data_IF_560268357615
#
_entry.id   IF_560268357615
#
_cell.length_a   1.000
_cell.length_b   1.000
_cell.length_c   1.000
_cell.angle_alpha   90.00
_cell.angle_beta   90.00
_cell.angle_gamma   90.00
#
_symmetry.space_group_name_H-M   'P 1'
#
loop_
_entity.id
_entity.type
_entity.pdbx_description
1 polymer ?
#
# COMPACT_ATOMS: atom_id res chain seq x y z
N UNK A 1 -13.36 16.63 0.43
CA UNK A 1 -12.80 16.13 -0.84
C UNK A 1 -12.17 15.24 -0.30
N UNK A 2 -12.30 14.29 -0.86
CA UNK A 2 -11.20 12.65 -0.66
C UNK A 2 -10.17 12.84 -2.22
N UNK A 3 -8.62 12.48 -1.61
CA UNK A 3 -7.70 13.24 -2.60
C UNK A 3 -7.04 11.56 -3.17
N UNK A 4 -7.42 10.74 -4.32
CA UNK A 4 -6.92 9.94 -4.59
C UNK A 4 -5.23 9.95 -5.19
N UNK A 5 -4.54 8.96 -4.94
CA UNK A 5 -3.49 8.88 -5.38
C UNK A 5 -2.78 7.55 -5.95
N UNK A 6 -1.72 7.95 -6.74
CA UNK A 6 -1.13 6.66 -7.59
C UNK A 6 -0.25 6.73 -6.62
N UNK A 7 0.01 5.47 -5.71
CA UNK A 7 1.49 4.66 -5.05
C UNK A 7 2.42 4.64 -6.51
N UNK A 8 3.28 5.05 -6.30
CA UNK A 8 4.39 4.57 -7.72
C UNK A 8 5.81 4.02 -6.60
N UNK A 9 5.85 2.89 -7.42
CA UNK A 9 7.13 2.13 -7.01
C UNK A 9 8.23 2.60 -7.94
N UNK A 10 9.30 3.51 -7.38
CA UNK A 10 10.16 3.91 -7.33
C UNK A 10 11.15 3.26 -8.29
N UNK A 11 11.56 2.19 -7.77
CA UNK A 11 12.74 1.52 -8.86
C UNK A 11 12.01 0.71 -10.07
N UNK A 12 10.84 0.55 -10.44
CA UNK A 12 10.53 0.37 -11.89
C UNK A 12 9.04 0.99 -12.42
N UNK A 13 9.09 2.10 -11.82
CA UNK A 13 7.70 3.15 -12.39
C UNK A 13 6.89 2.53 -12.57
N UNK A 14 6.46 1.39 -12.39
CA UNK A 14 4.84 0.73 -12.07
C UNK A 14 3.79 1.50 -10.83
N UNK A 15 2.90 1.09 -10.85
CA UNK A 15 1.99 1.57 -9.50
C UNK A 15 1.34 0.31 -8.80
N UNK A 16 1.02 0.37 -7.78
CA UNK A 16 0.16 -0.44 -6.95
C UNK A 16 -1.16 -0.40 -7.01
N UNK A 17 -1.50 -1.75 -7.51
CA UNK A 17 -2.84 -2.34 -8.18
C UNK A 17 -3.62 -3.33 -7.82
N UNK A 18 -4.74 -3.67 -7.23
CA UNK A 18 -5.69 -4.12 -6.86
C UNK A 18 -5.73 -5.42 -7.55
N UNK A 19 -4.92 -6.41 -8.00
CA UNK A 19 -5.01 -7.79 -8.84
C UNK A 19 -6.11 -7.87 -9.74
N UNK A 20 -6.90 -7.37 -10.97
CA UNK A 20 -8.28 -7.72 -11.24
C UNK A 20 -9.21 -7.17 -11.31
N UNK A 21 -8.86 -5.72 -10.07
CA UNK A 21 -9.80 -5.07 -9.67
C UNK A 21 -10.71 -5.72 -8.64
N UNK A 22 -10.53 -6.71 -8.44
CA UNK A 22 -10.96 -7.41 -6.81
C UNK A 22 -11.75 -6.83 -5.92
N UNK A 23 -13.10 -7.37 -5.23
CA UNK A 23 -13.61 -6.95 -4.22
C UNK A 23 -13.66 -7.38 -3.13
N UNK A 24 -13.06 -8.82 -3.46
CA UNK A 24 -13.48 -9.93 -2.31
C UNK A 24 -11.82 -9.63 -1.45
N UNK A 25 -12.12 -10.35 -0.17
CA UNK A 25 -10.94 -10.12 1.26
C UNK A 25 -9.59 -11.28 0.50
N UNK A 26 -8.49 -10.77 1.13
CA UNK A 26 -7.36 -11.18 0.84
C UNK A 26 -6.97 -10.67 -1.17
N UNK A 27 -7.60 -9.80 -1.80
CA UNK A 27 -7.49 -9.72 -2.98
C UNK A 27 -5.70 -9.62 -3.07
N UNK A 28 -5.27 -9.70 -4.10
CA UNK A 28 -4.03 -9.64 -3.92
C UNK A 28 -3.28 -8.43 -4.56
N UNK A 29 -2.19 -8.15 -4.03
CA UNK A 29 -1.69 -6.54 -4.85
C UNK A 29 -0.54 -6.66 -5.56
N UNK A 30 -0.18 -6.11 -6.69
CA UNK A 30 1.06 -6.26 -7.53
C UNK A 30 1.48 -4.74 -8.28
N UNK A 31 2.39 -4.81 -8.97
CA UNK A 31 2.73 -4.18 -9.25
C UNK A 31 2.36 -3.75 -10.84
N UNK A 32 2.02 -2.81 -11.36
CA UNK A 32 1.26 -2.78 -12.81
C UNK A 32 1.76 -1.73 -13.44
N UNK A 33 1.24 -1.41 -14.66
CA UNK A 33 1.59 -0.41 -15.95
C UNK A 33 0.70 0.68 -15.07
N UNK A 34 0.91 2.30 -14.98
CA UNK A 34 0.03 3.29 -14.72
C UNK A 34 -1.04 3.50 -15.89
N UNK A 35 -2.45 3.13 -15.24
CA UNK A 35 -3.41 3.15 -16.34
C UNK A 35 -3.66 5.25 -16.19
N UNK A 36 -4.16 5.26 -17.49
CA UNK A 36 -4.36 6.75 -17.55
C UNK A 36 -5.99 7.03 -16.75
N UNK A 37 -6.02 8.44 -16.46
CA UNK A 37 -6.87 8.88 -15.75
C UNK A 37 -8.43 8.54 -16.36
N UNK A 38 -8.43 8.21 -17.30
CA UNK A 38 -9.72 8.34 -18.17
C UNK A 38 -9.85 6.23 -18.58
N UNK A 39 -8.73 5.88 -17.93
CA UNK A 39 -9.10 4.29 -18.18
C UNK A 39 -9.72 3.59 -17.45
N UNK A 40 -11.46 3.19 -17.54
CA UNK A 40 -12.39 2.82 -17.16
C UNK A 40 -12.27 1.47 -15.96
N UNK A 41 -10.89 1.04 -15.42
CA UNK A 41 -10.28 0.31 -14.36
C UNK A 41 -8.98 1.41 -13.86
N UNK A 42 -8.90 2.15 -13.74
CA UNK A 42 -7.90 3.48 -13.27
C UNK A 42 -8.20 3.04 -11.50
N UNK A 43 -9.46 2.96 -11.38
CA UNK A 43 -9.74 2.65 -9.60
C UNK A 43 -9.34 1.48 -8.78
N UNK A 44 -9.17 0.61 -9.54
CA UNK A 44 -7.92 -0.13 -9.50
C UNK A 44 -6.55 0.14 -8.72
N UNK A 45 -6.06 1.19 -9.45
CA UNK A 45 -5.06 1.76 -9.06
C UNK A 45 -4.82 3.19 -8.26
N UNK A 46 -6.26 3.60 -8.03
CA UNK A 46 -5.96 4.50 -7.11
C UNK A 46 -6.44 4.88 -5.17
N UNK A 47 -5.64 4.82 -4.96
CA UNK A 47 -5.25 4.77 -3.42
C UNK A 47 -5.68 6.24 -2.43
N UNK A 48 -6.73 6.64 -1.55
CA UNK A 48 -6.64 7.05 -0.54
C UNK A 48 -6.35 7.18 1.20
N UNK A 49 -5.19 8.22 1.25
CA UNK A 49 -5.51 8.33 3.09
C UNK A 49 -6.68 8.54 3.59
N UNK A 50 -7.50 7.91 4.84
CA UNK A 50 -8.68 8.31 5.67
C UNK A 50 -7.88 8.74 7.03
N UNK A 51 -6.49 8.74 7.58
CA UNK A 51 -6.03 9.30 8.66
C UNK A 51 -5.27 8.41 9.41
N UNK A 52 -5.74 7.07 9.19
CA UNK A 52 -5.71 5.87 9.65
C UNK A 52 -5.14 4.85 8.47
N UNK A 53 -6.07 4.23 7.47
CA UNK A 53 -5.81 3.60 6.34
C UNK A 53 -5.63 3.70 5.18
N UNK A 54 -5.45 3.10 4.52
CA UNK A 54 -4.62 3.17 3.16
C UNK A 54 -5.98 2.78 2.65
N UNK A 55 -6.86 3.25 1.55
CA UNK A 55 -7.90 2.43 1.01
C UNK A 55 -7.99 2.61 -0.48
N UNK A 56 -8.53 1.27 -0.88
CA UNK A 56 -8.56 1.12 -2.62
C UNK A 56 -10.11 2.11 -3.05
N UNK A 57 -9.48 2.79 -4.33
CA UNK A 57 -10.97 3.67 -4.46
C UNK A 57 -12.09 3.06 -5.11
N UNK A 58 -11.94 1.52 -5.84
CA UNK A 58 -13.14 0.87 -6.41
C UNK A 58 -13.58 -0.07 -5.37
N UNK A 59 -13.02 -0.74 -4.64
CA UNK A 59 -13.16 -1.58 -3.31
C UNK A 59 -13.47 -1.57 -2.33
N UNK A 60 -13.35 -0.13 -1.76
CA UNK A 60 -13.53 0.03 -0.45
C UNK A 60 -12.55 -0.90 0.16
N UNK A 61 -11.76 -1.58 -0.03
CA UNK A 61 -10.87 -2.54 1.40
C UNK A 61 -9.73 -1.59 0.91
N UNK A 62 -8.67 -2.13 2.59
CA UNK A 62 -7.74 -1.31 2.91
C UNK A 62 -6.30 -2.33 2.52
N UNK A 63 -5.57 -1.55 2.68
CA UNK A 63 -4.11 -2.48 2.16
C UNK A 63 -3.26 -3.03 3.71
N UNK A 64 -3.30 -4.12 3.48
CA UNK A 64 -3.58 -4.97 4.68
C UNK A 64 -2.15 -6.04 4.32
N UNK A 65 -1.11 -6.38 5.48
CA UNK A 65 -0.33 -7.46 5.53
C UNK A 65 -0.99 -8.48 5.92
N UNK A 66 -1.33 -9.55 4.91
CA UNK A 66 -2.19 -10.33 5.85
C UNK A 66 -1.21 -11.44 6.57
N UNK A 67 -2.23 -11.70 7.93
CA UNK A 67 -1.72 -12.23 9.29
C UNK A 67 -0.51 -11.58 9.53
N UNK A 68 -0.17 -10.44 9.28
CA UNK A 68 0.38 -9.62 9.62
C UNK A 68 1.28 -9.93 11.25
N UNK A 69 1.96 -10.42 12.13
CA UNK A 69 3.07 -10.98 13.06
C UNK A 69 3.05 -9.32 13.52
N UNK A 70 2.73 -8.16 14.45
CA UNK A 70 3.85 -7.13 14.99
C UNK A 70 4.61 -7.06 15.62
N UNK A 71 5.65 -8.26 14.81
CA UNK A 71 6.65 -7.46 15.98
C UNK A 71 7.47 -6.56 16.69
N UNK A 72 7.26 -5.96 17.46
CA UNK A 72 8.27 -5.02 18.39
C UNK A 72 9.67 -4.95 17.85
N UNK A 73 10.25 -4.92 17.06
CA UNK A 73 12.15 -5.06 16.72
C UNK A 73 12.15 -3.56 17.64
N UNK A 74 12.93 -3.78 19.05
CA UNK A 74 13.32 -2.82 19.84
C UNK A 74 14.12 -2.52 19.05
N UNK A 75 14.98 -1.46 18.59
CA UNK A 75 16.07 -1.37 17.64
C UNK A 75 17.36 -0.65 18.82
N UNK A 76 17.09 -0.88 20.03
CA UNK A 76 17.96 0.26 21.47
C UNK A 76 18.51 -1.20 21.56
N UNK A 77 19.66 -1.55 21.20
CA UNK A 77 20.23 -2.13 21.93
C UNK A 77 21.99 -2.30 21.24
N UNK A 78 22.67 -1.08 21.31
CA UNK A 78 23.85 -1.02 21.11
C UNK A 78 24.95 0.19 22.03
N UNK A 79 24.33 0.34 23.36
CA UNK A 79 25.21 1.37 23.85
C UNK A 79 25.74 1.43 25.62
N UNK A 80 26.41 -0.02 25.67
CA UNK A 80 27.72 0.55 27.02
C UNK A 80 28.73 -0.78 26.98
N UNK A 81 29.41 -0.21 25.98
CA UNK A 81 30.90 -0.30 26.32
C UNK A 81 31.87 0.35 26.23
N UNK A 82 31.91 1.27 27.09
CA UNK A 82 33.04 2.20 27.73
C UNK A 82 33.32 2.05 29.13
N UNK A 83 34.26 1.35 29.53
CA UNK A 83 34.94 1.11 30.34
C UNK A 83 35.71 2.39 30.27
N UNK A 84 35.69 2.72 31.34
CA UNK A 84 36.76 3.93 32.45
C UNK A 84 37.05 3.45 33.27
#
# INVERSE_FOLDING_TARGET
MTNYYWIIAQHSGKVIEVEGGSINNCAKIIQYGKKSADDPSVDTQLWFFNGGLITNKKSGLVLDVLQGKQQFINRNKNLTNLQI
#
